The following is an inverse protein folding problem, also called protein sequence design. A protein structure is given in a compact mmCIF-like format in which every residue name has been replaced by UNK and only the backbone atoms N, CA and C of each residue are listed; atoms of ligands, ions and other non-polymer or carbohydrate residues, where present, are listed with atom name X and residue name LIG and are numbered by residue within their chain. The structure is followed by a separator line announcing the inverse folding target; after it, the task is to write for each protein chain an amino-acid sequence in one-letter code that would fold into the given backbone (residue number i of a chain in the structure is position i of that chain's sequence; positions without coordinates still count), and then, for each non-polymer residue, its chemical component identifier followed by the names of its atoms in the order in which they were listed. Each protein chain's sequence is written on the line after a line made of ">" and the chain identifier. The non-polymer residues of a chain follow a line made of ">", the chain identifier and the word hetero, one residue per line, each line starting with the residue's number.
data_IF_303698842976
#
_entry.id   IF_303698842976
#
_cell.length_a   1.000
_cell.length_b   1.000
_cell.length_c   1.000
_cell.angle_alpha   90.00
_cell.angle_beta   90.00
_cell.angle_gamma   90.00
#
_symmetry.space_group_name_H-M   'P 1'
#
loop_
_entity.id
_entity.type
_entity.pdbx_description
1 polymer ?
#
# COMPACT_ATOMS: atom_id res chain seq x y z
N UNK A 1 -14.67 -10.91 -6.54
CA UNK A 1 -13.89 -10.82 -7.26
C UNK A 1 -12.75 -11.85 -7.17
N UNK A 2 -11.93 -11.06 -8.46
CA UNK A 2 -10.88 -12.04 -8.99
C UNK A 2 -9.99 -12.62 -8.04
N UNK A 3 -9.38 -13.65 -7.68
CA UNK A 3 -8.74 -14.18 -6.39
C UNK A 3 -7.31 -13.99 -7.09
N UNK A 4 -6.37 -13.70 -5.66
CA UNK A 4 -5.13 -13.59 -5.74
C UNK A 4 -4.62 -12.39 -6.18
N UNK A 5 -5.86 -11.42 -6.61
CA UNK A 5 -4.97 -9.79 -6.81
C UNK A 5 -5.10 -9.31 -5.35
N UNK A 6 -4.05 -8.09 -5.63
CA UNK A 6 -3.69 -7.22 -4.17
C UNK A 6 -4.50 -6.05 -4.13
N UNK A 7 -4.64 -5.32 -3.23
CA UNK A 7 -5.52 -4.47 -2.68
C UNK A 7 -5.85 -3.43 -3.61
N UNK A 8 -4.92 -2.48 -4.50
CA UNK A 8 -4.68 -1.80 -5.82
C UNK A 8 -5.33 -2.42 -6.52
N UNK A 9 -5.25 -3.72 -6.81
CA UNK A 9 -6.41 -4.39 -8.25
C UNK A 9 -6.98 -4.95 -8.28
N UNK A 10 -7.65 -5.38 -7.09
CA UNK A 10 -8.85 -5.38 -6.60
C UNK A 10 -9.70 -3.84 -6.64
N UNK A 11 -9.36 -2.41 -6.42
CA UNK A 11 -10.04 -1.52 -6.96
C UNK A 11 -10.01 -1.23 -8.05
N UNK A 12 -8.91 -1.54 -8.88
CA UNK A 12 -8.82 -1.22 -10.23
C UNK A 12 -9.96 -1.52 -10.79
N UNK A 13 -9.95 -2.61 -10.38
CA UNK A 13 -11.08 -3.86 -11.03
C UNK A 13 -12.45 -2.96 -10.91
N UNK A 14 -12.65 -3.35 -9.36
CA UNK A 14 -14.21 -2.87 -9.01
C UNK A 14 -14.13 -1.11 -9.70
N UNK A 15 -13.42 -0.44 -10.07
CA UNK A 15 -13.42 1.41 -10.91
C UNK A 15 -13.51 1.05 -12.34
N UNK A 16 -13.26 0.21 -12.90
CA UNK A 16 -13.35 0.23 -14.15
C UNK A 16 -14.32 -0.81 -14.91
N UNK A 17 -14.94 -1.88 -14.10
CA UNK A 17 -16.22 -2.65 -13.63
C UNK A 17 -17.40 -1.55 -13.94
N UNK A 18 -17.44 -0.78 -12.81
CA UNK A 18 -18.15 0.47 -12.37
C UNK A 18 -18.26 1.25 -13.72
N UNK A 19 -17.67 1.99 -14.30
CA UNK A 19 -17.61 3.37 -15.15
C UNK A 19 -18.08 2.52 -16.29
N UNK A 20 -17.20 1.04 -16.61
CA UNK A 20 -18.05 0.36 -17.94
C UNK A 20 -19.66 0.11 -17.82
N UNK A 21 -20.05 0.02 -16.70
CA UNK A 21 -21.41 -0.38 -16.50
C UNK A 21 -22.35 0.95 -16.79
N UNK A 22 -21.55 2.41 -16.21
CA UNK A 22 -22.25 3.54 -16.47
C UNK A 22 -22.10 3.86 -17.83
N UNK A 23 -21.03 3.86 -18.47
CA UNK A 23 -21.01 3.65 -20.00
C UNK A 23 -21.94 3.31 -20.83
N UNK A 24 -21.89 1.80 -20.43
CA UNK A 24 -22.95 1.30 -21.42
C UNK A 24 -24.43 1.34 -21.12
N UNK A 25 -24.79 2.02 -19.93
CA UNK A 25 -26.47 2.25 -19.50
C UNK A 25 -26.48 4.08 -20.09
N UNK A 26 -25.50 4.66 -20.38
CA UNK A 26 -25.70 5.54 -20.84
C UNK A 26 -25.63 6.88 -19.91
N UNK A 27 -25.11 6.92 -18.78
CA UNK A 27 -25.15 7.68 -17.88
C UNK A 27 -24.04 8.57 -17.91
N UNK A 28 -23.28 8.27 -18.61
CA UNK A 28 -21.94 9.24 -19.03
C UNK A 28 -21.45 8.75 -20.31
N UNK A 29 -21.05 9.72 -21.22
CA UNK A 29 -20.61 9.75 -22.42
C UNK A 29 -19.10 9.11 -22.61
N UNK A 30 -18.81 8.13 -23.42
CA UNK A 30 -17.83 7.99 -24.06
C UNK A 30 -16.66 9.04 -23.84
N UNK A 31 -16.56 10.32 -24.01
CA UNK A 31 -15.25 10.86 -23.87
C UNK A 31 -15.09 11.21 -22.33
N UNK A 32 -16.52 11.41 -21.21
CA UNK A 32 -16.03 11.47 -20.10
C UNK A 32 -15.80 10.15 -19.55
N UNK A 33 -16.25 9.01 -20.02
CA UNK A 33 -15.67 7.76 -19.73
C UNK A 33 -14.09 7.42 -19.83
N UNK A 34 -13.61 7.76 -20.81
CA UNK A 34 -12.21 7.98 -21.63
C UNK A 34 -11.09 9.05 -20.36
N UNK A 35 -12.14 10.09 -19.90
CA UNK A 35 -11.25 10.65 -18.99
C UNK A 35 -10.97 10.23 -17.44
N UNK A 36 -12.65 9.57 -16.99
CA UNK A 36 -12.59 8.35 -15.98
C UNK A 36 -11.72 7.25 -15.98
N UNK A 37 -11.12 7.04 -16.97
CA UNK A 37 -10.58 5.95 -17.25
C UNK A 37 -9.40 6.13 -17.00
N UNK A 38 -8.85 6.99 -17.55
CA UNK A 38 -7.18 7.95 -17.28
C UNK A 38 -6.88 8.08 -15.86
N UNK A 39 -8.33 8.99 -15.17
CA UNK A 39 -7.94 9.53 -13.52
C UNK A 39 -7.96 7.76 -12.79
N UNK A 40 -8.54 7.11 -13.38
CA UNK A 40 -8.32 5.61 -12.49
C UNK A 40 -6.97 4.58 -12.81
N UNK A 41 -6.69 4.66 -13.86
CA UNK A 41 -4.70 4.50 -14.17
C UNK A 41 -4.23 4.96 -13.22
N UNK A 42 -4.23 6.49 -13.33
CA UNK A 42 -3.20 7.25 -12.30
C UNK A 42 -2.97 6.65 -11.48
N UNK A 43 -4.80 6.99 -10.34
CA UNK A 43 -4.93 6.43 -9.23
C UNK A 43 -4.03 5.35 -8.99
N UNK A 44 -4.46 4.42 -9.74
CA UNK A 44 -3.97 3.20 -9.41
C UNK A 44 -2.43 2.89 -9.41
N UNK A 45 -1.79 3.84 -10.23
CA UNK A 45 0.03 3.76 -10.16
C UNK A 45 0.21 4.09 -9.10
N UNK A 46 -0.19 5.06 -8.48
CA UNK A 46 0.21 5.79 -7.16
C UNK A 46 0.14 4.77 -5.45
N UNK A 47 -1.17 3.99 -6.14
CA UNK A 47 -1.72 2.79 -5.29
C UNK A 47 -0.91 1.62 -5.00
N UNK A 48 -0.56 1.30 -6.49
CA UNK A 48 0.38 0.01 -6.14
C UNK A 48 1.72 0.36 -5.95
N UNK A 49 2.12 1.25 -6.22
CA UNK A 49 3.65 1.99 -5.54
C UNK A 49 3.69 2.25 -4.18
N UNK A 50 2.60 2.71 -3.56
CA UNK A 50 2.22 2.81 -2.03
C UNK A 50 2.68 1.54 -1.37
N UNK A 51 1.66 0.39 -2.33
CA UNK A 51 1.17 -0.41 -1.85
C UNK A 51 2.48 -1.83 -1.57
N UNK A 52 3.36 -1.43 -2.91
CA UNK A 52 4.60 -2.18 -2.77
C UNK A 52 5.22 -1.72 -1.46
N UNK A 53 5.79 -0.91 -1.71
CA UNK A 53 6.66 0.52 -0.54
C UNK A 53 6.11 -0.13 0.85
N UNK A 54 5.27 0.15 1.37
CA UNK A 54 4.70 -0.51 2.11
C UNK A 54 4.62 -1.93 2.98
N UNK A 55 4.42 -2.71 1.41
CA UNK A 55 4.57 -3.95 1.89
C UNK A 55 6.11 -4.42 2.08
N UNK A 56 7.17 -4.25 1.56
CA UNK A 56 8.09 -4.12 1.47
C UNK A 56 8.95 -3.69 2.95
N UNK A 57 8.35 -2.41 3.44
CA UNK A 57 8.53 -1.94 4.16
C UNK A 57 8.34 -2.67 5.78
N UNK A 58 7.04 -3.06 5.37
CA UNK A 58 6.73 -3.91 6.48
C UNK A 58 6.91 -5.92 6.78
N UNK A 59 7.70 -6.22 5.44
CA UNK A 59 7.68 -7.62 5.68
C UNK A 59 9.97 -7.17 6.23
N UNK A 60 10.48 -6.18 6.07
CA UNK A 60 11.55 -6.04 6.44
C UNK A 60 11.49 -6.15 8.19
N UNK A 61 10.83 -5.19 8.80
CA UNK A 61 9.81 -4.62 10.18
C UNK A 61 9.86 -6.00 10.92
N UNK A 62 8.55 -6.98 9.72
CA UNK A 62 8.72 -8.56 10.36
C UNK A 62 10.19 -9.35 10.87
N UNK A 63 11.18 -9.36 9.83
CA UNK A 63 11.97 -9.76 9.74
C UNK A 63 12.87 -9.52 10.95
N UNK A 64 13.22 -8.17 11.03
CA UNK A 64 14.10 -8.08 12.56
C UNK A 64 12.91 -7.99 14.03
N UNK A 65 11.63 -7.84 14.02
CA UNK A 65 10.75 -7.29 15.61
C UNK A 65 10.96 -8.10 16.70
N UNK A 66 11.04 -9.73 15.89
CA UNK A 66 11.55 -10.49 17.04
C UNK A 66 13.17 -9.64 17.81
N UNK A 67 14.34 -9.72 17.39
CA UNK A 67 15.41 -9.73 17.35
C UNK A 67 15.56 -8.30 17.95
N UNK A 68 14.56 -6.70 17.75
CA UNK A 68 14.23 -5.94 18.23
C UNK A 68 13.78 -5.72 20.04
N UNK A 69 12.61 -6.84 19.86
CA UNK A 69 11.84 -7.48 21.46
C UNK A 69 12.81 -7.87 22.14
N UNK A 70 13.85 -8.93 21.69
CA UNK A 70 15.32 -9.47 22.60
C UNK A 70 16.61 -8.41 23.00
N UNK A 71 16.35 -7.63 22.10
CA UNK A 71 17.57 -6.31 22.16
C UNK A 71 17.14 -5.19 23.45
N UNK A 72 16.18 -5.00 23.38
CA UNK A 72 15.14 -3.97 24.32
C UNK A 72 15.35 -4.55 25.43
N UNK A 73 14.86 -5.97 25.82
CA UNK A 73 15.40 -6.27 27.18
C UNK A 73 16.32 -6.67 27.51
N UNK A 74 17.48 -6.90 26.57
CA UNK A 74 18.76 -7.16 26.88
C UNK A 74 19.67 -6.19 27.99
N UNK A 75 20.60 -7.09 28.73
CA UNK A 75 21.35 -5.49 29.36
C UNK A 75 22.26 -4.47 28.72
N UNK A 76 22.39 -4.67 27.21
CA UNK A 76 23.44 -3.81 26.17
C UNK A 76 22.55 -2.40 26.03
N UNK A 77 23.13 -1.20 26.46
CA UNK A 77 22.89 0.11 26.59
C UNK A 77 22.88 -0.07 24.84
N UNK A 78 23.70 0.09 24.21
CA UNK A 78 23.54 0.11 22.88
C UNK A 78 23.08 -0.42 22.28
N UNK A 79 22.31 -1.45 22.34
CA UNK A 79 21.06 -2.42 21.52
C UNK A 79 19.86 -1.78 21.60
N UNK A 80 19.93 -1.48 23.36
CA UNK A 80 18.34 -0.34 23.56
C UNK A 80 18.43 1.05 23.02
N UNK A 81 19.52 1.43 22.61
CA UNK A 81 19.98 2.60 21.92
C UNK A 81 19.22 2.44 20.52
N UNK A 82 19.93 1.63 19.70
CA UNK A 82 19.19 0.60 18.31
C UNK A 82 18.08 0.98 18.11
N UNK A 83 17.50 0.38 19.22
CA UNK A 83 16.18 -0.04 19.12
C UNK A 83 15.05 1.22 18.96
N UNK A 84 15.64 1.76 19.82
CA UNK A 84 14.64 3.36 19.93
C UNK A 84 14.95 4.09 18.73
N UNK A 85 16.07 3.76 18.32
CA UNK A 85 16.23 4.69 16.52
C UNK A 85 15.09 4.06 15.76
N UNK A 86 15.03 2.78 15.56
CA UNK A 86 14.62 1.47 14.58
C UNK A 86 13.01 1.67 15.06
N UNK A 87 12.39 2.12 16.28
CA UNK A 87 11.10 2.71 16.58
C UNK A 87 11.06 3.92 16.16
N UNK A 88 11.72 5.17 16.12
CA UNK A 88 11.45 6.55 15.67
C UNK A 88 11.19 6.98 17.09
N UNK A 89 11.93 6.22 17.80
CA UNK A 89 11.59 7.12 20.07
C UNK A 89 12.48 7.65 19.93
N UNK A 90 14.04 7.68 18.85
CA UNK A 90 15.05 9.03 19.05
C UNK A 90 14.86 9.34 17.61
N UNK A 91 13.88 10.63 17.23
CA UNK A 91 13.89 11.25 16.69
C UNK A 91 15.08 12.65 17.22
N UNK A 92 15.82 12.97 16.05
CA UNK A 92 16.94 14.28 15.91
C UNK A 92 16.30 15.24 16.68
#
# INVERSE_FOLDING_TARGET
>A
MPDGLTQPEQWLYLSLRALYREYRSGAVSKEQAAQEKRAILDQYELADMSYRVYKEASDRANQYSAILTEAEKSGCEICKKIVKIFDGRETK
#
